data_IF_908772284221
#
_entry.id   IF_908772284221
#
_cell.length_a   1.000
_cell.length_b   1.000
_cell.length_c   1.000
_cell.angle_alpha   90.00
_cell.angle_beta   90.00
_cell.angle_gamma   90.00
#
_symmetry.space_group_name_H-M   'P 1'
#
loop_
_entity.id
_entity.type
_entity.pdbx_description
1 polymer ?
#
# COMPACT_ATOMS: atom_id res chain seq x y z
N UNK A 1 53.19 -24.93 -16.43
CA UNK A 1 52.21 -24.67 -15.40
C UNK A 1 50.95 -23.94 -15.56
N UNK A 2 50.04 -25.28 -16.05
CA UNK A 2 48.43 -25.31 -15.68
C UNK A 2 48.07 -24.80 -14.71
N UNK A 3 47.08 -23.65 -14.08
CA UNK A 3 46.17 -23.50 -13.45
C UNK A 3 44.76 -23.30 -13.86
N UNK A 4 43.90 -24.90 -14.23
CA UNK A 4 42.51 -25.19 -14.37
C UNK A 4 41.69 -24.18 -13.65
N UNK A 5 41.13 -22.96 -13.81
CA UNK A 5 40.07 -22.55 -12.90
C UNK A 5 39.05 -23.34 -13.28
N UNK A 6 38.66 -23.57 -11.85
CA UNK A 6 37.02 -24.61 -11.56
C UNK A 6 36.13 -23.55 -11.64
N UNK A 7 34.85 -24.33 -11.97
CA UNK A 7 33.73 -23.13 -12.58
C UNK A 7 33.02 -23.63 -10.85
N UNK A 8 32.90 -22.13 -10.03
CA UNK A 8 32.29 -21.94 -8.97
C UNK A 8 30.89 -22.09 -9.20
N UNK A 9 29.91 -22.99 -9.19
CA UNK A 9 28.46 -23.17 -9.53
C UNK A 9 27.45 -22.40 -8.04
N UNK A 10 27.06 -21.41 -9.36
CA UNK A 10 26.25 -20.08 -8.63
C UNK A 10 25.14 -20.62 -8.17
N UNK A 11 24.65 -21.14 -6.94
CA UNK A 11 23.85 -21.53 -6.56
C UNK A 11 22.80 -20.98 -6.30
N UNK A 12 21.85 -20.32 -7.67
CA UNK A 12 20.77 -18.88 -7.25
C UNK A 12 20.19 -19.34 -6.21
N UNK A 13 20.42 -18.77 -5.24
CA UNK A 13 18.98 -18.83 -4.02
C UNK A 13 17.99 -17.96 -4.34
N UNK A 14 17.08 -18.71 -4.68
CA UNK A 14 15.74 -18.50 -4.64
C UNK A 14 15.18 -17.04 -4.14
N UNK A 15 15.13 -15.83 -4.04
CA UNK A 15 15.20 -14.89 -3.33
C UNK A 15 14.10 -15.24 -2.38
N UNK A 16 14.03 -15.41 -1.20
CA UNK A 16 12.67 -15.77 -0.57
C UNK A 16 12.20 -14.50 -0.37
N UNK A 17 11.28 -14.06 -1.27
CA UNK A 17 10.20 -12.84 -1.13
C UNK A 17 10.01 -12.93 0.45
N UNK A 18 10.29 -11.65 1.06
CA UNK A 18 10.64 -11.29 2.22
C UNK A 18 8.61 -11.28 2.36
N UNK A 19 8.34 -12.25 3.46
CA UNK A 19 7.27 -12.08 4.28
C UNK A 19 6.96 -10.68 4.23
N UNK A 20 5.77 -10.18 4.12
CA UNK A 20 5.51 -8.46 4.23
C UNK A 20 5.44 -8.19 5.65
N UNK A 21 6.81 -7.83 5.84
CA UNK A 21 6.55 -7.75 7.17
C UNK A 21 5.86 -5.92 7.07
N UNK A 22 4.47 -6.16 8.21
CA UNK A 22 4.13 -5.21 8.70
C UNK A 22 5.06 -4.77 9.69
N UNK A 23 6.13 -4.25 8.95
CA UNK A 23 6.91 -2.88 9.70
C UNK A 23 5.82 -2.32 10.60
N UNK A 24 4.84 -2.46 11.21
CA UNK A 24 3.84 -1.49 12.55
C UNK A 24 5.15 -0.12 12.13
N UNK A 25 4.76 0.76 11.41
CA UNK A 25 5.78 1.62 11.60
C UNK A 25 5.39 2.10 13.29
N UNK A 26 6.84 2.80 13.62
CA UNK A 26 7.01 2.17 14.91
C UNK A 26 5.95 3.41 16.04
N UNK A 27 5.38 2.88 17.26
CA UNK A 27 4.33 2.92 18.03
C UNK A 27 4.09 4.54 18.22
N UNK A 28 5.17 5.13 17.50
CA UNK A 28 5.29 6.86 17.07
C UNK A 28 4.36 7.25 16.52
N UNK A 29 3.73 6.36 15.81
CA UNK A 29 2.27 6.87 14.57
C UNK A 29 1.19 6.61 15.70
N UNK A 30 1.00 6.14 16.19
CA UNK A 30 -0.22 5.70 17.23
C UNK A 30 -0.81 6.71 17.50
N UNK A 31 -0.17 7.99 17.31
CA UNK A 31 -0.86 9.25 17.89
C UNK A 31 -1.78 10.13 16.40
N UNK A 32 -1.65 9.60 15.74
CA UNK A 32 -2.11 10.81 14.45
C UNK A 32 -2.99 10.06 14.50
N UNK A 33 -3.74 8.61 14.36
CA UNK A 33 -4.30 8.16 14.40
C UNK A 33 -5.74 8.65 15.25
N UNK A 34 -6.29 9.46 16.35
CA UNK A 34 -6.82 10.04 17.24
C UNK A 34 -7.83 11.28 16.27
N UNK A 35 -6.95 11.97 15.79
CA UNK A 35 -7.42 13.26 14.75
C UNK A 35 -8.01 13.04 13.55
N UNK A 36 -7.55 11.98 13.18
CA UNK A 36 -8.04 11.56 11.56
C UNK A 36 -8.83 10.52 11.75
N UNK A 37 -9.56 10.04 13.08
CA UNK A 37 -10.24 8.82 13.45
C UNK A 37 -11.55 10.03 13.10
N UNK A 38 -12.77 8.97 12.55
CA UNK A 38 -14.26 8.74 12.07
C UNK A 38 -14.96 7.71 11.80
N UNK A 39 -16.19 7.73 11.22
CA UNK A 39 -16.36 6.96 10.96
C UNK A 39 -16.90 6.88 9.10
N UNK A 40 -15.85 7.34 8.53
CA UNK A 40 -15.65 7.45 7.13
C UNK A 40 -15.00 6.08 6.82
N UNK A 41 -15.30 5.31 5.55
CA UNK A 41 -14.14 4.34 4.91
C UNK A 41 -13.76 5.00 3.36
N UNK A 42 -12.95 4.80 3.07
CA UNK A 42 -12.29 4.71 1.89
C UNK A 42 -11.89 3.34 1.06
N UNK A 43 -12.52 3.20 -0.25
CA UNK A 43 -12.65 1.67 -0.35
C UNK A 43 -12.47 1.58 -1.59
N UNK A 44 -12.04 0.41 -2.69
CA UNK A 44 -11.48 0.44 -3.85
C UNK A 44 -12.57 -1.10 -3.86
N UNK A 45 -14.19 -0.77 -4.22
CA UNK A 45 -15.16 -1.70 -4.67
C UNK A 45 -16.00 -1.27 -5.73
N UNK A 46 -15.51 -2.31 -6.86
CA UNK A 46 -16.03 -2.46 -8.17
C UNK A 46 -15.45 -1.35 -8.67
N UNK A 47 -15.66 0.07 -8.58
CA UNK A 47 -14.78 1.28 -9.18
C UNK A 47 -13.73 1.48 -8.15
N UNK A 48 -12.34 2.11 -8.69
CA UNK A 48 -11.49 2.47 -7.84
C UNK A 48 -10.56 0.84 -7.42
N UNK A 49 -11.24 0.30 -7.57
CA UNK A 49 -10.15 -1.04 -7.26
C UNK A 49 -8.75 -0.63 -7.75
N UNK A 50 -7.37 -1.59 -7.08
CA UNK A 50 -6.31 -1.53 -7.77
C UNK A 50 -5.98 -2.41 -9.13
N UNK A 51 -5.78 -1.83 -9.91
CA UNK A 51 -5.19 -2.49 -11.63
C UNK A 51 -3.89 -2.48 -11.95
N UNK A 52 -3.50 -3.69 -12.48
CA UNK A 52 -2.63 -3.44 -13.11
C UNK A 52 -2.47 -3.55 -14.89
N UNK A 53 -2.23 -2.89 -15.83
CA UNK A 53 -2.73 -3.55 -16.88
C UNK A 53 -4.13 -3.73 -17.54
N UNK A 54 -4.87 -2.87 -16.47
CA UNK A 54 -6.62 -3.23 -16.89
C UNK A 54 -6.80 -4.59 -16.33
N UNK A 55 -6.81 -5.23 -15.17
CA UNK A 55 -6.62 -6.16 -14.23
C UNK A 55 -6.38 -5.78 -12.82
N UNK A 56 -7.21 -6.63 -12.05
CA UNK A 56 -7.35 -6.28 -10.61
C UNK A 56 -6.12 -7.13 -10.16
N UNK A 57 -5.11 -6.14 -9.05
CA UNK A 57 -4.24 -6.80 -8.81
C UNK A 57 -3.57 -6.24 -6.83
N UNK A 58 -3.26 -7.35 -6.31
CA UNK A 58 -2.57 -6.83 -5.24
C UNK A 58 -1.62 -5.46 -4.92
N UNK A 59 -1.71 -4.80 -4.53
CA UNK A 59 -0.59 -3.90 -4.29
C UNK A 59 -0.54 -3.04 -2.66
N UNK A 60 0.68 -2.69 -2.73
CA UNK A 60 0.47 -1.95 -0.92
C UNK A 60 0.51 -0.38 -1.20
N UNK A 61 -0.79 0.00 -0.56
CA UNK A 61 -1.71 1.40 -0.74
C UNK A 61 -0.91 2.34 0.67
N UNK A 62 -0.71 3.24 -0.21
CA UNK A 62 -0.94 4.44 1.59
C UNK A 62 -1.44 5.29 1.47
N UNK A 63 -2.11 5.63 2.71
CA UNK A 63 -2.60 6.46 3.08
C UNK A 63 -2.20 7.97 4.14
N UNK A 64 -2.20 9.06 3.11
CA UNK A 64 -1.83 9.90 4.15
C UNK A 64 -2.88 10.96 3.99
N UNK A 65 -2.71 11.76 5.44
CA UNK A 65 -3.33 12.88 5.55
C UNK A 65 -2.90 14.15 4.64
N UNK A 66 -3.66 14.61 4.13
CA UNK A 66 -2.88 16.21 3.14
C UNK A 66 -2.60 17.86 3.19
N UNK A 67 -3.30 17.64 4.95
CA UNK A 67 -2.80 18.35 5.47
C UNK A 67 -1.61 19.18 5.60
N UNK A 68 -0.81 17.79 6.20
CA UNK A 68 0.74 17.69 6.82
C UNK A 68 1.53 16.65 6.27
N UNK A 69 0.72 15.72 5.58
CA UNK A 69 1.31 14.74 4.96
C UNK A 69 1.88 13.81 5.51
N UNK A 70 1.46 13.34 6.67
CA UNK A 70 1.57 12.37 7.35
C UNK A 70 0.62 11.07 6.97
N UNK A 71 1.62 10.07 6.78
CA UNK A 71 1.12 8.20 6.81
C UNK A 71 0.49 8.03 8.03
N UNK A 72 -0.47 8.07 7.47
CA UNK A 72 -1.86 7.53 9.21
C UNK A 72 -2.22 6.56 8.50
N UNK A 73 -2.17 5.41 7.40
CA UNK A 73 -2.13 4.29 8.05
C UNK A 73 -1.46 3.75 6.01
N UNK A 74 -1.76 2.39 6.18
CA UNK A 74 -1.28 1.65 4.76
C UNK A 74 -1.66 0.11 4.82
N UNK A 75 -1.91 -0.36 3.49
CA UNK A 75 -2.91 -1.75 3.33
C UNK A 75 -2.35 -2.66 2.00
N UNK A 76 -2.74 -3.41 2.03
CA UNK A 76 -2.62 -3.92 0.60
C UNK A 76 -4.04 -4.81 0.44
N UNK A 77 -3.85 -4.09 -1.14
CA UNK A 77 -5.27 -4.64 -2.15
C UNK A 77 -5.21 -6.11 -2.00
N UNK A 78 -6.41 -6.75 -2.40
CA UNK A 78 -6.48 -8.52 -2.04
C UNK A 78 -6.12 -8.54 -3.75
N UNK A 79 -6.30 -10.07 -4.10
CA UNK A 79 -5.90 -10.12 -5.61
C UNK A 79 -7.16 -9.97 -6.55
N UNK A 80 -8.46 -9.49 -5.88
CA UNK A 80 -9.30 -8.76 -6.36
C UNK A 80 -9.07 -7.45 -6.67
N UNK A 81 -7.82 -7.23 -6.58
CA UNK A 81 -7.79 -5.57 -6.24
C UNK A 81 -8.55 -4.29 -5.56
N UNK A 82 -9.54 -5.23 -4.64
CA UNK A 82 -10.18 -4.14 -3.32
C UNK A 82 -8.99 -3.93 -2.30
N UNK A 83 -9.38 -2.98 -1.55
CA UNK A 83 -8.86 -2.60 -0.44
C UNK A 83 -10.49 -1.65 0.42
N UNK A 84 -9.23 -1.73 1.66
CA UNK A 84 -10.55 -0.78 2.80
C UNK A 84 -9.53 0.03 3.32
N UNK A 85 -9.96 1.26 3.74
CA UNK A 85 -9.71 2.14 5.15
C UNK A 85 -10.39 2.09 5.75
N UNK A 86 -10.40 2.24 7.08
CA UNK A 86 -11.84 2.32 8.06
C UNK A 86 -11.21 3.69 9.09
N UNK A 87 -12.64 3.90 9.82
CA UNK A 87 -12.44 4.87 10.81
C UNK A 87 -11.76 6.14 10.46
N UNK A 88 -12.39 6.38 9.75
CA UNK A 88 -11.19 7.85 8.53
C UNK A 88 -12.76 9.12 9.11
N UNK A 89 -11.92 10.19 9.42
CA UNK A 89 -12.82 11.61 9.75
C UNK A 89 -13.26 11.98 7.91
N UNK A 90 -14.62 12.20 7.88
CA UNK A 90 -14.85 12.50 6.64
C UNK A 90 -14.90 13.87 6.59
N UNK A 91 -14.83 15.15 7.26
CA UNK A 91 -14.19 16.27 7.08
C UNK A 91 -12.97 16.35 6.48
N UNK A 92 -11.77 15.83 6.59
CA UNK A 92 -10.26 15.60 5.99
C UNK A 92 -10.41 14.84 4.16
N UNK A 93 -9.26 15.49 3.93
CA UNK A 93 -8.95 15.52 2.20
C UNK A 93 -7.57 14.27 2.53
N UNK A 94 -7.46 13.04 2.12
CA UNK A 94 -6.25 12.50 2.22
C UNK A 94 -5.70 12.08 0.38
N UNK A 95 -4.47 11.60 0.58
CA UNK A 95 -3.76 11.29 -0.61
C UNK A 95 -3.72 9.82 -0.33
N UNK A 96 -4.05 9.12 -1.34
CA UNK A 96 -3.67 7.83 -1.82
C UNK A 96 -3.07 7.34 -2.71
N UNK A 97 -1.79 6.11 -2.50
CA UNK A 97 -0.78 5.98 -3.28
C UNK A 97 -0.88 4.40 -3.36
N UNK A 98 -0.79 3.69 -4.70
CA UNK A 98 -1.09 2.75 -4.41
C UNK A 98 0.39 2.24 -5.42
N UNK A 99 1.46 1.41 -4.80
CA UNK A 99 2.79 1.58 -4.80
C UNK A 99 3.29 0.04 -5.52
N UNK A 100 3.86 -0.03 -6.30
CA UNK A 100 4.05 -1.10 -7.57
C UNK A 100 5.31 -1.54 -6.67
N UNK A 101 5.37 -2.98 -5.82
CA UNK A 101 6.30 -3.71 -5.08
C UNK A 101 7.20 -4.47 -6.28
N UNK A 102 6.72 -4.88 -7.72
CA UNK A 102 6.70 -5.25 -8.60
C UNK A 102 7.57 -4.45 -9.86
N UNK A 103 7.86 -2.84 -9.67
CA UNK A 103 8.70 -2.42 -10.37
C UNK A 103 8.29 -2.35 -11.60
N UNK A 104 7.13 -2.66 -12.28
CA UNK A 104 6.43 -2.48 -13.36
C UNK A 104 6.05 -1.55 -14.15
N UNK A 105 5.17 -0.22 -13.05
CA UNK A 105 4.83 0.55 -13.47
C UNK A 105 4.96 1.67 -12.28
N UNK A 106 4.81 2.74 -12.32
CA UNK A 106 4.77 4.37 -11.43
C UNK A 106 3.82 4.14 -10.37
N UNK A 107 3.75 4.47 -9.31
CA UNK A 107 2.92 4.44 -8.37
C UNK A 107 2.02 5.48 -8.71
N UNK A 108 0.48 4.90 -8.57
CA UNK A 108 -0.80 6.12 -8.99
C UNK A 108 -0.91 6.63 -7.77
N UNK A 109 -1.35 8.00 -7.50
CA UNK A 109 -1.88 8.71 -6.39
C UNK A 109 -3.08 9.22 -7.07
N UNK A 110 -4.19 9.68 -5.82
CA UNK A 110 -5.27 10.09 -6.09
C UNK A 110 -5.28 11.48 -4.96
N UNK A 111 -5.61 12.23 -5.09
CA UNK A 111 -5.61 13.65 -4.57
C UNK A 111 -6.57 14.16 -4.38
N UNK A 112 -6.73 14.77 -2.95
CA UNK A 112 -8.39 15.11 -2.27
C UNK A 112 -9.32 14.07 -2.18
N UNK A 113 -8.67 13.05 -1.59
CA UNK A 113 -9.29 11.74 -2.02
C UNK A 113 -10.71 12.08 -0.13
N UNK A 114 -11.68 11.86 -0.18
CA UNK A 114 -13.17 12.08 1.18
C UNK A 114 -13.03 10.78 1.63
N UNK A 115 -12.92 10.27 2.58
CA UNK A 115 -13.92 9.91 3.39
C UNK A 115 -15.85 9.72 3.41
N UNK A 116 -16.28 8.72 2.96
CA UNK A 116 -17.55 8.48 2.81
C UNK A 116 -18.27 7.61 4.02
N UNK A 117 -19.46 7.85 4.87
CA UNK A 117 -19.91 7.13 5.97
C UNK A 117 -20.24 5.80 5.53
N UNK A 118 -19.89 4.64 5.70
CA UNK A 118 -19.94 2.92 5.35
C UNK A 118 -21.74 3.03 5.75
N UNK A 119 -22.80 3.59 4.59
CA UNK A 119 -24.19 3.63 4.52
C UNK A 119 -24.40 2.04 4.20
N UNK A 120 -25.05 1.72 4.62
CA UNK A 120 -25.47 0.29 4.36
C UNK A 120 -26.50 0.44 3.39
#
# INVERSE_FOLDING_TARGET
>A
MNSVFAPRILTWRRTRHAVPQNQVFAARFVQYRERNHGRGIIAGRGIGIVTVGGRPASRRILLIERERFKVIDDTWSADDGSYLFEQLDTGQDFLVIALDHKRQYEPVCYDYVRAVEDTP
#
